data_IF_419347008265
#
_entry.id   IF_419347008265
#
_cell.length_a   1.000
_cell.length_b   1.000
_cell.length_c   1.000
_cell.angle_alpha   90.00
_cell.angle_beta   90.00
_cell.angle_gamma   90.00
#
_symmetry.space_group_name_H-M   'P 1'
#
loop_
_entity.id
_entity.type
_entity.pdbx_description
1 polymer ?
#
# COMPACT_ATOMS: atom_id res chain seq x y z
N UNK A 1 56.43 -11.92 -49.46
CA UNK A 1 56.38 -10.61 -48.94
C UNK A 1 55.25 -11.02 -47.69
N UNK A 2 55.42 -10.45 -46.56
CA UNK A 2 54.38 -10.24 -45.41
C UNK A 2 52.46 -10.13 -45.93
N UNK A 3 52.21 -10.86 -45.24
CA UNK A 3 51.14 -10.22 -44.01
C UNK A 3 50.04 -11.17 -43.57
N UNK A 4 49.74 -10.93 -41.93
CA UNK A 4 48.85 -11.26 -41.02
C UNK A 4 47.40 -10.00 -41.05
N UNK A 5 46.72 -11.45 -40.83
CA UNK A 5 45.63 -10.73 -39.33
C UNK A 5 44.17 -11.68 -39.94
N UNK A 6 43.77 -12.68 -39.25
CA UNK A 6 42.98 -12.14 -37.92
C UNK A 6 41.22 -12.53 -38.14
N UNK A 7 40.83 -13.18 -37.66
CA UNK A 7 39.45 -13.26 -36.59
C UNK A 7 38.42 -13.76 -37.20
N UNK A 8 37.96 -15.01 -37.45
CA UNK A 8 36.21 -15.17 -37.34
C UNK A 8 35.77 -14.36 -35.94
N UNK A 9 34.52 -13.80 -37.39
CA UNK A 9 33.37 -13.18 -36.57
C UNK A 9 32.32 -13.55 -36.87
N UNK A 10 31.13 -14.23 -35.70
CA UNK A 10 30.08 -15.13 -36.07
C UNK A 10 28.92 -14.54 -36.81
N UNK A 11 28.61 -15.07 -37.36
CA UNK A 11 27.57 -14.37 -38.12
C UNK A 11 26.19 -15.29 -37.63
N UNK A 12 25.62 -15.18 -36.51
CA UNK A 12 24.33 -15.30 -35.94
C UNK A 12 23.38 -14.39 -35.70
N UNK A 13 22.89 -13.71 -36.20
CA UNK A 13 21.43 -12.62 -36.39
C UNK A 13 20.70 -13.02 -36.82
N UNK A 14 19.04 -12.86 -36.56
CA UNK A 14 18.47 -12.57 -35.60
C UNK A 14 17.03 -12.41 -35.81
N UNK A 15 16.54 -13.64 -35.55
CA UNK A 15 14.76 -13.69 -35.40
C UNK A 15 14.32 -14.13 -33.66
N UNK A 16 14.52 -13.15 -33.00
CA UNK A 16 13.94 -13.97 -31.60
C UNK A 16 12.81 -12.94 -31.41
N UNK A 17 11.74 -13.77 -30.38
CA UNK A 17 10.01 -12.80 -30.40
C UNK A 17 9.99 -11.48 -29.99
N UNK A 18 9.66 -10.43 -30.40
CA UNK A 18 9.58 -8.97 -29.67
C UNK A 18 8.86 -9.62 -27.96
N UNK A 19 9.78 -10.02 -27.45
CA UNK A 19 9.53 -9.50 -26.21
C UNK A 19 9.38 -8.40 -25.92
N UNK A 20 8.38 -7.64 -25.46
CA UNK A 20 8.11 -6.30 -24.89
C UNK A 20 9.29 -6.14 -23.25
N UNK A 21 9.88 -5.16 -24.23
CA UNK A 21 10.95 -4.63 -22.90
C UNK A 21 10.18 -3.13 -22.34
N UNK A 22 9.19 -3.96 -21.25
CA UNK A 22 8.72 -3.05 -20.35
C UNK A 22 10.14 -2.85 -19.36
N UNK A 23 10.90 -2.33 -19.90
CA UNK A 23 12.19 -1.55 -19.08
C UNK A 23 11.86 -0.60 -17.49
N UNK A 24 10.96 -1.72 -17.24
CA UNK A 24 10.90 -1.05 -15.49
C UNK A 24 11.86 -0.70 -14.71
N UNK A 25 11.83 0.60 -14.79
CA UNK A 25 12.89 1.62 -13.65
C UNK A 25 12.28 1.58 -12.64
N UNK A 26 12.37 0.39 -12.21
CA UNK A 26 11.83 0.19 -10.76
C UNK A 26 13.09 0.34 -9.44
N UNK A 27 14.28 0.89 -9.74
CA UNK A 27 14.86 1.35 -8.94
C UNK A 27 15.33 2.72 -8.25
N UNK A 28 14.35 3.42 -8.39
CA UNK A 28 13.94 4.50 -7.55
C UNK A 28 12.88 4.71 -6.62
N UNK A 29 12.26 3.64 -6.22
CA UNK A 29 10.68 3.48 -5.82
C UNK A 29 10.70 2.50 -4.50
N UNK A 30 12.08 2.07 -4.84
CA UNK A 30 12.11 0.84 -3.01
C UNK A 30 13.13 1.48 -1.88
N UNK A 31 13.35 2.84 -1.92
CA UNK A 31 13.24 3.43 -0.52
C UNK A 31 12.36 4.23 -0.32
N UNK A 32 11.77 4.98 -0.94
CA UNK A 32 10.38 5.34 -0.73
C UNK A 32 9.24 4.49 -0.28
N UNK A 33 9.27 2.72 -0.80
CA UNK A 33 8.37 1.72 -0.40
C UNK A 33 8.40 1.26 0.89
N UNK A 34 9.77 1.22 1.09
CA UNK A 34 9.90 0.77 2.80
C UNK A 34 9.63 1.29 3.83
N UNK A 35 9.93 2.57 3.46
CA UNK A 35 9.58 3.64 4.67
C UNK A 35 7.91 3.98 4.39
N UNK A 36 7.42 3.97 3.42
CA UNK A 36 5.51 3.57 3.65
C UNK A 36 5.42 2.70 4.18
N UNK A 37 5.36 1.80 3.71
CA UNK A 37 5.39 0.39 4.58
C UNK A 37 5.60 0.46 6.34
N UNK A 38 6.46 0.76 6.48
CA UNK A 38 6.62 0.47 7.98
C UNK A 38 6.08 1.89 8.94
N UNK A 39 5.52 2.95 8.51
CA UNK A 39 4.53 3.71 8.89
C UNK A 39 3.26 3.48 8.71
N UNK A 40 2.84 2.42 7.65
CA UNK A 40 1.15 1.85 7.94
C UNK A 40 1.76 0.59 8.49
N UNK A 41 2.02 -0.09 8.78
CA UNK A 41 2.59 -1.50 9.75
C UNK A 41 2.57 -1.00 10.81
N UNK A 42 3.00 0.13 11.54
CA UNK A 42 2.86 0.76 12.50
C UNK A 42 1.66 1.74 12.62
N UNK A 43 0.88 2.53 12.01
CA UNK A 43 -0.10 2.77 11.75
C UNK A 43 -1.38 1.53 12.25
N UNK A 44 -1.49 0.72 11.59
CA UNK A 44 -2.29 -0.74 11.28
C UNK A 44 -1.80 -0.72 13.39
N UNK A 45 -0.34 -1.92 13.91
CA UNK A 45 -0.95 -1.86 15.01
C UNK A 45 -1.11 -0.61 15.87
N UNK A 46 -1.18 0.54 15.77
CA UNK A 46 -1.34 1.69 16.74
C UNK A 46 -3.18 1.46 16.74
N UNK A 47 -3.69 0.74 15.45
CA UNK A 47 -4.91 1.38 14.94
C UNK A 47 -5.75 -0.02 16.15
N UNK A 48 -5.07 -0.92 15.73
CA UNK A 48 -5.80 -2.18 15.86
C UNK A 48 -5.77 -2.19 18.36
N UNK A 49 -4.88 -1.14 18.62
CA UNK A 49 -4.83 -0.49 20.27
C UNK A 49 -5.57 0.00 20.33
N UNK A 50 -5.73 1.06 19.27
CA UNK A 50 -6.89 2.25 19.68
C UNK A 50 -8.46 1.89 19.64
N UNK A 51 -8.73 0.63 19.11
CA UNK A 51 -9.94 0.09 18.55
C UNK A 51 -9.91 -0.35 19.80
N UNK A 52 -9.21 -1.41 20.52
CA UNK A 52 -9.30 -2.37 21.46
C UNK A 52 -9.76 -1.37 22.87
N UNK A 53 -8.74 -0.19 22.88
CA UNK A 53 -8.95 0.91 23.81
C UNK A 53 -10.17 1.73 23.70
N UNK A 54 -10.80 1.49 22.75
CA UNK A 54 -11.81 2.59 22.68
C UNK A 54 -11.29 4.20 22.83
N UNK A 55 -9.86 4.55 22.00
CA UNK A 55 -9.30 5.72 22.15
C UNK A 55 -9.90 6.22 20.98
N UNK A 56 -10.80 7.07 20.95
CA UNK A 56 -11.08 7.65 19.57
C UNK A 56 -10.25 8.80 19.32
N UNK A 57 -9.39 9.57 20.14
CA UNK A 57 -8.79 10.93 20.48
C UNK A 57 -7.45 10.18 19.52
N UNK A 58 -6.45 9.10 19.99
CA UNK A 58 -6.09 8.22 19.49
C UNK A 58 -6.14 7.68 17.93
N UNK A 59 -7.20 7.18 17.52
CA UNK A 59 -7.38 6.83 16.60
C UNK A 59 -7.43 7.78 15.63
N UNK A 60 -8.15 9.35 15.42
CA UNK A 60 -7.52 10.30 15.11
C UNK A 60 -6.89 11.14 14.69
N UNK A 61 -5.68 10.43 15.81
CA UNK A 61 -4.76 10.81 15.42
C UNK A 61 -4.02 9.93 14.39
N UNK A 62 -4.06 8.35 14.59
CA UNK A 62 -3.44 7.81 13.81
C UNK A 62 -4.13 8.20 12.31
N UNK A 63 -5.24 8.10 11.84
CA UNK A 63 -5.75 8.99 11.14
C UNK A 63 -5.35 10.27 10.10
N UNK A 64 -4.85 10.61 11.08
CA UNK A 64 -3.89 12.30 10.53
C UNK A 64 -2.45 11.81 10.33
N UNK A 65 -2.57 10.88 10.96
CA UNK A 65 -0.87 10.70 10.19
C UNK A 65 -0.40 10.22 8.88
N UNK A 66 -2.04 9.44 8.76
CA UNK A 66 -2.08 8.55 7.02
C UNK A 66 -2.34 9.65 6.26
N UNK A 67 -2.97 11.26 6.80
CA UNK A 67 -3.23 12.06 5.86
C UNK A 67 -2.22 12.44 4.84
N UNK A 68 -0.74 12.97 5.35
CA UNK A 68 0.41 13.29 4.29
C UNK A 68 0.52 12.10 3.55
N UNK A 69 0.48 10.99 3.32
CA UNK A 69 0.86 9.92 2.65
C UNK A 69 -0.32 9.96 1.40
N UNK A 70 -1.36 9.72 1.87
CA UNK A 70 -2.65 9.73 0.73
C UNK A 70 -2.45 10.98 -0.07
N UNK A 71 -2.72 11.92 0.86
CA UNK A 71 -2.25 13.78 -0.14
C UNK A 71 -1.41 13.25 -1.26
N UNK A 72 -0.06 13.13 -0.71
CA UNK A 72 1.51 13.15 -1.79
C UNK A 72 1.06 11.70 -2.85
N UNK A 73 0.62 10.63 -2.30
CA UNK A 73 -0.49 9.69 -3.51
C UNK A 73 -1.40 10.37 -4.31
N UNK A 74 -2.12 11.36 -3.93
CA UNK A 74 -3.11 12.02 -4.84
C UNK A 74 -2.13 13.24 -5.57
N UNK A 75 -1.66 13.89 -5.27
CA UNK A 75 -0.89 14.52 -6.01
C UNK A 75 0.31 14.02 -6.91
N UNK A 76 0.86 12.81 -6.91
CA UNK A 76 1.49 12.31 -7.90
C UNK A 76 0.72 11.68 -8.53
N UNK A 77 -0.83 11.34 -8.49
CA UNK A 77 -1.30 10.23 -9.44
C UNK A 77 -2.03 12.15 -10.58
N UNK A 78 -2.59 13.35 -9.92
CA UNK A 78 -2.79 14.00 -10.22
C UNK A 78 -1.75 14.63 -11.87
N UNK A 79 -0.55 14.16 -11.13
CA UNK A 79 0.85 14.51 -12.22
C UNK A 79 0.84 13.40 -13.12
N UNK A 80 0.05 12.43 -13.36
CA UNK A 80 0.01 11.67 -14.28
C UNK A 80 1.04 10.17 -14.23
N UNK A 81 1.36 10.10 -12.51
CA UNK A 81 1.83 9.21 -12.13
C UNK A 81 1.07 7.56 -11.31
N UNK A 82 2.03 7.06 -11.06
CA UNK A 82 0.90 5.70 -10.67
C UNK A 82 0.87 6.29 -9.28
N UNK A 83 0.21 5.32 -8.97
CA UNK A 83 -0.54 4.86 -7.48
C UNK A 83 0.00 3.70 -6.87
N UNK A 84 0.62 3.28 -5.83
CA UNK A 84 1.22 2.45 -5.14
C UNK A 84 0.61 1.51 -4.51
N UNK A 85 0.36 0.05 -4.51
CA UNK A 85 0.11 -0.84 -3.13
C UNK A 85 0.00 -0.19 -2.05
N UNK A 86 1.28 0.58 -1.33
CA UNK A 86 1.24 1.32 -0.53
C UNK A 86 0.51 2.58 0.05
N UNK A 87 0.13 2.46 -1.40
CA UNK A 87 -0.41 4.63 -1.25
C UNK A 87 -2.02 3.68 -1.23
N UNK A 88 -1.87 2.48 -1.51
CA UNK A 88 -3.83 1.95 -1.41
C UNK A 88 -3.74 1.37 -0.39
N UNK A 89 -2.69 0.80 0.79
CA UNK A 89 -2.82 0.28 1.73
C UNK A 89 -3.31 1.54 3.06
N UNK A 90 -2.68 2.83 2.70
CA UNK A 90 -2.71 3.63 3.31
C UNK A 90 -4.06 4.27 3.21
N UNK A 91 -4.45 4.40 2.05
CA UNK A 91 -6.02 5.07 1.56
C UNK A 91 -6.59 4.11 2.68
N UNK A 92 -6.94 2.63 2.92
CA UNK A 92 -7.97 2.20 3.00
C UNK A 92 -7.51 1.76 4.46
N UNK A 93 -6.63 2.01 5.27
CA UNK A 93 -6.42 1.75 6.40
C UNK A 93 -7.15 3.21 7.02
N UNK A 94 -6.45 4.43 6.24
CA UNK A 94 -7.24 6.12 6.70
C UNK A 94 -8.54 5.73 7.05
N UNK A 95 -9.13 5.14 5.63
CA UNK A 95 -10.84 5.55 5.34
C UNK A 95 -11.44 4.30 6.56
N UNK A 96 -11.03 3.04 6.86
CA UNK A 96 -11.15 2.27 7.90
C UNK A 96 -11.61 2.94 9.13
N UNK A 97 -10.27 3.46 9.45
CA UNK A 97 -9.94 4.67 10.75
C UNK A 97 -11.02 5.66 10.25
N UNK A 98 -11.41 6.41 9.79
CA UNK A 98 -12.33 7.50 9.47
C UNK A 98 -13.66 7.36 9.66
N UNK A 99 -14.42 6.04 9.01
CA UNK A 99 -15.58 5.28 9.64
C UNK A 99 -15.82 4.64 10.55
N UNK A 100 -14.70 4.06 11.05
CA UNK A 100 -14.82 3.88 12.62
C UNK A 100 -15.34 5.15 13.61
N UNK A 101 -14.10 6.39 13.52
CA UNK A 101 -14.52 7.07 14.04
C UNK A 101 -15.63 8.24 13.93
N UNK A 102 -15.95 7.97 12.52
CA UNK A 102 -17.50 8.67 12.60
C UNK A 102 -19.17 7.77 13.13
N UNK A 103 -18.24 6.45 13.16
CA UNK A 103 -19.75 5.59 13.55
C UNK A 103 -19.62 5.66 14.99
N UNK A 104 -18.66 6.04 15.81
CA UNK A 104 -18.13 5.91 17.09
C UNK A 104 -19.25 7.48 17.83
N UNK A 105 -19.45 8.08 16.69
CA UNK A 105 -20.37 9.26 16.88
C UNK A 105 -22.04 9.19 17.06
N UNK A 106 -22.27 8.39 15.80
CA UNK A 106 -23.48 7.82 15.40
C UNK A 106 -24.00 7.03 16.21
N UNK A 107 -25.84 6.94 15.62
CA UNK A 107 -26.12 5.93 16.35
C UNK A 107 -27.59 5.18 15.77
N UNK A 108 -28.05 4.02 15.67
CA UNK A 108 -29.28 3.51 15.26
C UNK A 108 -28.33 2.98 13.62
N UNK A 109 -29.30 2.99 12.16
CA UNK A 109 -28.63 2.50 10.73
C UNK A 109 -27.65 3.43 10.62
N UNK A 110 -27.21 4.66 10.56
CA UNK A 110 -25.78 5.33 10.61
C UNK A 110 -24.50 4.49 10.97
N UNK A 111 -24.75 4.33 12.28
CA UNK A 111 -23.34 3.71 13.36
C UNK A 111 -23.66 2.03 12.59
N UNK A 112 -23.95 1.52 12.00
CA UNK A 112 -24.41 0.17 11.80
C UNK A 112 -23.27 0.50 9.89
N UNK A 113 -24.44 1.54 9.29
CA UNK A 113 -23.30 1.38 8.11
C UNK A 113 -21.95 2.04 7.53
N UNK A 114 -21.81 2.88 8.81
CA UNK A 114 -20.53 3.20 8.55
C UNK A 114 -19.40 2.37 9.78
N UNK A 115 -19.88 1.13 10.51
CA UNK A 115 -19.34 0.17 10.66
C UNK A 115 -19.35 -1.03 9.84
N UNK A 116 -20.08 -0.90 8.78
CA UNK A 116 -19.42 -1.94 7.57
C UNK A 116 -18.83 -1.39 6.59
N UNK A 117 -18.93 -0.20 6.08
CA UNK A 117 -17.55 1.00 5.57
C UNK A 117 -16.17 0.26 6.06
N UNK A 118 -16.33 0.65 7.67
CA UNK A 118 -14.93 0.51 8.38
C UNK A 118 -14.62 -1.01 8.47
N UNK A 119 -15.91 -2.17 8.21
CA UNK A 119 -15.06 -3.78 8.07
C UNK A 119 -14.57 -3.83 6.59
N UNK A 120 -15.51 -3.13 5.64
CA UNK A 120 -15.00 -3.51 4.44
C UNK A 120 -13.55 -2.53 3.71
N UNK A 121 -13.69 -1.69 4.36
CA UNK A 121 -12.34 -0.90 4.33
C UNK A 121 -11.04 -1.60 4.83
N UNK A 122 -11.20 -1.82 6.35
CA UNK A 122 -10.41 -3.07 6.92
C UNK A 122 -9.97 -4.52 6.20
N UNK A 123 -10.54 -4.93 5.53
CA UNK A 123 -10.64 -6.36 4.39
C UNK A 123 -10.18 -5.67 3.40
N UNK A 124 -10.22 -4.53 2.70
CA UNK A 124 -9.13 -4.02 1.08
C UNK A 124 -8.12 -3.60 1.67
N UNK A 125 -7.61 -3.04 3.14
CA UNK A 125 -6.36 -3.35 3.64
C UNK A 125 -5.95 -4.12 3.97
N UNK A 126 -6.09 -5.67 4.05
CA UNK A 126 -5.59 -6.92 4.24
C UNK A 126 -5.21 -6.80 2.88
N UNK A 127 -5.75 -7.03 2.00
CA UNK A 127 -5.14 -6.95 0.45
C UNK A 127 -4.24 -5.98 -0.07
N UNK A 128 -4.71 -4.78 0.16
CA UNK A 128 -3.45 -3.87 -0.03
C UNK A 128 -1.89 -3.94 1.00
N UNK A 129 -2.44 -4.52 1.51
CA UNK A 129 -0.94 -4.08 2.18
C UNK A 129 -0.25 -5.50 2.30
N UNK A 130 -0.63 -6.83 1.87
CA UNK A 130 -0.56 -7.69 1.53
C UNK A 130 0.67 -7.53 0.18
N UNK A 131 -0.06 -6.80 -0.83
CA UNK A 131 0.89 -6.14 -2.06
C UNK A 131 1.79 -5.17 -2.23
N UNK A 132 1.31 -4.51 -0.90
CA UNK A 132 2.32 -3.65 -0.47
C UNK A 132 3.47 -4.22 0.21
N UNK A 133 3.41 -5.32 0.86
CA UNK A 133 4.68 -6.33 1.11
C UNK A 133 5.16 -7.01 -0.08
N UNK A 134 4.64 -7.11 -1.19
CA UNK A 134 5.32 -7.32 -2.19
C UNK A 134 6.41 -6.94 -3.20
N UNK A 135 5.42 -5.76 -3.12
CA UNK A 135 6.45 -4.70 -3.81
C UNK A 135 7.65 -3.96 -2.76
N UNK A 136 7.41 -3.81 -1.51
CA UNK A 136 8.03 -3.76 -1.01
C UNK A 136 9.35 -4.81 -0.69
N UNK A 137 9.30 -5.86 -1.17
CA UNK A 137 10.20 -6.89 -0.74
C UNK A 137 10.39 -7.57 0.67
N UNK A 138 9.33 -7.58 1.10
CA UNK A 138 8.85 -7.67 2.57
C UNK A 138 8.28 -8.99 2.31
N UNK A 139 8.40 -9.93 3.65
CA UNK A 139 7.31 -11.01 3.98
C UNK A 139 6.18 -10.92 3.86
N UNK A 140 5.33 -11.58 2.85
CA UNK A 140 3.87 -11.07 3.21
C UNK A 140 3.18 -11.39 4.60
N UNK A 141 2.84 -10.95 5.39
CA UNK A 141 2.13 -10.46 6.76
C UNK A 141 0.67 -10.72 6.76
N UNK A 142 0.15 -10.97 7.85
CA UNK A 142 -1.23 -11.38 8.26
C UNK A 142 -1.68 -9.81 8.44
N UNK A 143 -2.39 -8.89 7.52
CA UNK A 143 -2.72 -7.47 8.04
C UNK A 143 -4.10 -7.37 7.89
N UNK A 144 -4.96 -8.59 8.46
CA UNK A 144 -6.12 -8.61 8.83
C UNK A 144 -6.77 -8.50 10.53
N UNK A 145 -5.48 -7.84 11.28
CA UNK A 145 -5.67 -7.56 12.76
C UNK A 145 -6.84 -6.25 12.77
N UNK A 146 -6.94 -5.56 12.03
CA UNK A 146 -7.52 -4.09 12.11
C UNK A 146 -9.37 -4.58 11.59
N UNK A 147 -9.35 -5.71 10.82
CA UNK A 147 -10.53 -6.41 10.42
C UNK A 147 -10.89 -7.23 11.70
N UNK A 148 -10.05 -7.69 12.11
CA UNK A 148 -10.69 -8.73 13.61
C UNK A 148 -11.09 -7.56 14.47
N UNK A 149 -10.34 -6.35 14.85
CA UNK A 149 -10.25 -5.65 16.05
C UNK A 149 -12.04 -4.82 15.82
N UNK A 150 -12.39 -4.83 14.83
CA UNK A 150 -14.00 -4.20 14.53
C UNK A 150 -14.92 -4.60 14.81
N UNK A 151 -14.59 -6.45 14.24
CA UNK A 151 -15.58 -7.67 14.49
C UNK A 151 -15.90 -7.50 16.20
N UNK A 152 -15.21 -7.18 16.98
CA UNK A 152 -14.98 -7.25 18.45
C UNK A 152 -15.98 -6.25 18.84
N UNK A 153 -16.66 -5.40 18.36
CA UNK A 153 -17.06 -4.06 18.72
C UNK A 153 -18.44 -3.97 18.46
#
# INVERSE_FOLDING_TARGET
>A
MRSSKRQNLLRWLAFGPAAFALAGSLTAHAASSSDVHERISNAEKAMIKAISAHDTALLRRIVGSLGPLIEDALKRKKAGGQVSSCDLAAHSLGFAGTSLSEAIAERGKERQLLMGDAQQAAADFDRDMSACDAQAGQKTGNHAGVAKALRAL
#
